data_IF_131149600088
#
_entry.id   IF_131149600088
#
_cell.length_a   1.000
_cell.length_b   1.000
_cell.length_c   1.000
_cell.angle_alpha   90.00
_cell.angle_beta   90.00
_cell.angle_gamma   90.00
#
_symmetry.space_group_name_H-M   'P 1'
#
loop_
_entity.id
_entity.type
_entity.pdbx_description
1 polymer ?
#
# COMPACT_ATOMS: atom_id res chain seq x y z
N UNK A 1 24.76 -21.13 -70.00
CA UNK A 1 24.50 -21.83 -68.53
C UNK A 1 23.46 -20.52 -67.73
N UNK A 2 22.35 -21.48 -67.54
CA UNK A 2 21.41 -20.95 -66.85
C UNK A 2 21.57 -20.00 -65.58
N UNK A 3 20.57 -18.91 -65.19
CA UNK A 3 20.08 -18.47 -64.30
C UNK A 3 18.88 -19.18 -62.84
N UNK A 4 19.47 -19.26 -61.91
CA UNK A 4 19.12 -20.07 -60.90
C UNK A 4 18.08 -18.71 -60.45
N UNK A 5 17.08 -19.42 -60.48
CA UNK A 5 15.57 -17.99 -60.02
C UNK A 5 15.44 -18.67 -58.45
N UNK A 6 15.59 -16.99 -57.59
CA UNK A 6 14.83 -17.24 -56.30
C UNK A 6 13.93 -16.67 -56.09
N UNK A 7 12.70 -17.77 -56.20
CA UNK A 7 10.89 -17.43 -56.40
C UNK A 7 10.81 -17.98 -55.20
N UNK A 8 11.23 -18.83 -54.88
CA UNK A 8 10.60 -20.12 -53.79
C UNK A 8 10.28 -19.60 -52.38
N UNK A 9 11.30 -18.80 -51.77
CA UNK A 9 11.11 -18.53 -50.02
C UNK A 9 10.41 -17.55 -49.68
N UNK A 10 9.72 -16.32 -50.50
CA UNK A 10 8.80 -14.85 -50.19
C UNK A 10 7.40 -15.07 -50.45
N UNK A 11 6.86 -16.52 -50.26
CA UNK A 11 5.43 -16.91 -49.96
C UNK A 11 4.87 -17.59 -48.70
N UNK A 12 6.17 -17.39 -47.45
CA UNK A 12 5.29 -18.58 -46.49
C UNK A 12 5.50 -17.66 -45.59
N UNK A 13 5.66 -16.10 -45.76
CA UNK A 13 6.09 -15.13 -44.86
C UNK A 13 5.03 -15.02 -44.31
N UNK A 14 3.62 -14.36 -45.28
CA UNK A 14 2.88 -13.77 -44.50
C UNK A 14 1.34 -14.56 -43.38
N UNK A 15 1.84 -15.92 -44.23
CA UNK A 15 0.86 -17.04 -43.50
C UNK A 15 1.24 -17.50 -41.91
N UNK A 16 2.67 -17.16 -41.67
CA UNK A 16 2.69 -17.68 -40.13
C UNK A 16 2.69 -16.55 -39.07
N UNK A 17 2.66 -15.07 -39.86
CA UNK A 17 2.63 -14.28 -39.07
C UNK A 17 1.33 -13.62 -38.54
N UNK A 18 0.38 -14.45 -39.57
CA UNK A 18 -1.45 -14.44 -39.25
C UNK A 18 -1.81 -15.47 -38.19
N UNK A 19 -1.22 -16.64 -38.03
CA UNK A 19 -1.33 -17.95 -36.93
C UNK A 19 -0.67 -17.35 -35.74
N UNK A 20 -0.13 -17.11 -35.76
CA UNK A 20 1.03 -16.31 -34.35
C UNK A 20 -0.15 -15.19 -33.78
N UNK A 21 -0.89 -14.25 -34.73
CA UNK A 21 -1.91 -13.28 -34.25
C UNK A 21 -2.84 -14.12 -33.63
N UNK A 22 -3.27 -15.29 -33.85
CA UNK A 22 -4.27 -16.33 -32.95
C UNK A 22 -4.42 -16.74 -31.93
N UNK A 23 -3.10 -16.87 -31.45
CA UNK A 23 -2.41 -17.61 -30.26
C UNK A 23 -2.35 -16.26 -29.17
N UNK A 24 -2.29 -15.39 -29.76
CA UNK A 24 -2.54 -14.12 -28.24
C UNK A 24 -3.61 -13.65 -28.40
N UNK A 25 -4.66 -14.29 -27.78
CA UNK A 25 -5.28 -14.09 -26.97
C UNK A 25 -5.26 -13.40 -25.86
N UNK A 26 -5.22 -11.59 -25.80
CA UNK A 26 -5.15 -10.83 -25.03
C UNK A 26 -5.93 -10.91 -23.87
N UNK A 27 -5.97 -12.14 -23.05
CA UNK A 27 -7.16 -11.91 -22.06
C UNK A 27 -6.93 -10.98 -21.17
N UNK A 28 -7.29 -9.67 -21.59
CA UNK A 28 -7.65 -8.50 -20.97
C UNK A 28 -8.36 -9.22 -19.82
N UNK A 29 -8.36 -9.76 -18.51
CA UNK A 29 -8.46 -9.73 -17.17
C UNK A 29 -8.32 -8.57 -16.81
N UNK A 30 -9.54 -8.37 -16.19
CA UNK A 30 -9.63 -6.47 -15.17
C UNK A 30 -8.86 -6.79 -14.29
N UNK A 31 -7.11 -6.94 -14.61
CA UNK A 31 -6.75 -6.53 -13.46
C UNK A 31 -6.58 -6.40 -11.64
N UNK A 32 -7.04 -6.57 -11.61
CA UNK A 32 -6.82 -5.82 -10.11
C UNK A 32 -5.28 -4.89 -9.32
N UNK A 33 -5.56 -4.23 -10.14
CA UNK A 33 -4.55 -2.89 -10.43
C UNK A 33 -4.48 -2.29 -9.34
N UNK A 34 -5.25 -2.55 -8.69
CA UNK A 34 -5.50 -0.52 -7.66
C UNK A 34 -5.67 -1.46 -6.27
N UNK A 35 -4.90 -0.55 -5.12
CA UNK A 35 -5.24 -1.00 -3.65
C UNK A 35 -6.70 -1.22 -3.61
N UNK A 36 -7.49 -1.10 -2.69
CA UNK A 36 -8.24 -0.98 -2.28
C UNK A 36 -9.50 -0.57 -0.62
N UNK A 37 -10.20 0.53 -0.43
CA UNK A 37 -10.34 0.16 1.15
C UNK A 37 -11.06 -1.11 1.50
N UNK A 38 -10.69 -1.58 2.60
CA UNK A 38 -10.58 -2.49 3.46
C UNK A 38 -9.81 -3.37 2.30
N UNK A 39 -8.92 -3.59 1.98
CA UNK A 39 -7.60 -4.29 1.98
C UNK A 39 -6.66 -4.31 3.05
N UNK A 40 -6.42 -5.70 2.98
CA UNK A 40 -4.92 -5.55 4.16
C UNK A 40 -4.23 -6.10 3.46
N UNK A 41 -2.79 -4.36 3.69
CA UNK A 41 -1.21 -5.09 3.06
C UNK A 41 -0.21 -5.26 3.93
N UNK A 42 0.63 -5.14 3.32
CA UNK A 42 2.33 -5.30 4.08
C UNK A 42 2.92 -3.91 2.96
N UNK A 43 3.53 -3.02 3.93
CA UNK A 43 4.14 -1.41 2.65
C UNK A 43 5.29 -2.01 3.05
N UNK A 44 6.19 -2.08 2.04
CA UNK A 44 7.65 -2.12 1.74
C UNK A 44 8.35 -0.43 1.97
N UNK A 45 9.44 -0.10 2.39
CA UNK A 45 10.14 0.72 1.88
C UNK A 45 11.23 0.44 0.97
N UNK A 46 10.67 1.05 0.32
CA UNK A 46 11.76 0.90 -1.53
C UNK A 46 12.98 1.10 -1.08
N UNK A 47 13.73 2.16 -0.54
CA UNK A 47 15.15 2.33 -0.01
C UNK A 47 15.62 1.16 0.71
N UNK A 48 15.34 0.56 1.89
CA UNK A 48 15.72 -0.14 2.64
C UNK A 48 15.25 -1.27 3.03
N UNK A 49 14.21 -2.05 2.17
CA UNK A 49 13.87 -3.46 1.74
C UNK A 49 12.85 -3.73 3.01
N UNK A 50 12.72 -2.41 3.96
CA UNK A 50 12.38 -3.25 5.48
C UNK A 50 10.50 -2.56 5.00
N UNK A 51 9.78 -3.80 5.91
CA UNK A 51 8.37 -3.71 6.07
C UNK A 51 7.64 -2.74 7.32
N UNK A 52 6.93 -1.98 6.78
CA UNK A 52 6.04 -1.06 7.70
C UNK A 52 5.38 -2.41 8.88
N UNK A 53 5.97 -2.04 10.20
CA UNK A 53 5.89 -2.85 11.06
C UNK A 53 5.67 -2.33 12.76
N UNK A 54 4.46 -2.97 13.70
CA UNK A 54 3.88 -2.81 14.91
C UNK A 54 4.18 -3.74 15.88
N UNK A 55 4.00 -3.66 17.39
CA UNK A 55 3.84 -4.71 17.89
C UNK A 55 3.76 -4.16 19.96
N UNK A 56 3.47 -4.95 20.38
CA UNK A 56 3.03 -4.18 21.93
C UNK A 56 4.81 -4.11 22.82
N UNK A 57 5.34 -3.36 21.92
CA UNK A 57 6.61 -2.10 22.85
C UNK A 57 6.23 -1.01 22.61
N UNK A 58 6.30 -0.40 23.82
CA UNK A 58 6.46 1.58 23.49
C UNK A 58 6.92 1.62 23.36
N UNK A 59 7.66 3.17 22.93
CA UNK A 59 8.61 3.85 23.10
C UNK A 59 8.88 4.49 24.75
N UNK A 60 10.32 4.48 25.23
CA UNK A 60 10.94 4.77 25.98
C UNK A 60 10.92 6.52 25.90
N UNK A 61 10.86 6.89 25.04
CA UNK A 61 10.86 8.56 24.94
C UNK A 61 9.89 9.02 23.76
N UNK A 62 10.01 10.74 24.14
CA UNK A 62 8.95 11.03 23.06
C UNK A 62 7.60 10.82 23.08
N UNK A 63 6.88 10.09 22.98
CA UNK A 63 5.19 10.26 23.74
C UNK A 63 5.04 9.18 24.33
N UNK A 64 5.82 8.16 24.22
CA UNK A 64 5.51 7.25 24.96
C UNK A 64 4.87 5.97 24.32
N UNK A 65 3.99 6.15 23.14
CA UNK A 65 3.52 5.36 22.53
C UNK A 65 3.76 3.97 22.10
N UNK A 66 2.96 3.30 21.54
CA UNK A 66 2.94 2.16 21.00
C UNK A 66 4.05 2.19 19.74
N UNK A 67 5.45 1.54 19.75
CA UNK A 67 6.03 1.60 18.91
C UNK A 67 6.14 1.58 17.19
N UNK A 68 6.50 2.23 16.20
CA UNK A 68 6.66 2.04 14.45
C UNK A 68 7.95 1.17 14.33
N UNK A 69 7.76 0.35 13.66
CA UNK A 69 9.34 0.09 13.20
C UNK A 69 9.21 -1.01 11.75
N UNK A 70 10.69 -0.55 11.04
CA UNK A 70 11.17 -1.72 9.60
C UNK A 70 11.27 -2.68 9.99
N UNK A 71 10.63 -4.09 9.26
CA UNK A 71 11.52 -5.40 9.83
C UNK A 71 11.82 -5.63 8.43
N UNK A 72 12.92 -6.63 8.17
CA UNK A 72 13.33 -7.81 6.78
C UNK A 72 12.32 -8.59 6.83
N UNK A 73 11.95 -9.43 8.17
CA UNK A 73 11.12 -10.95 7.94
C UNK A 73 10.00 -10.54 7.12
N UNK A 74 9.76 -11.01 5.91
CA UNK A 74 8.88 -11.25 5.07
C UNK A 74 7.52 -12.17 5.59
N UNK A 75 7.71 -13.07 6.42
CA UNK A 75 6.37 -13.41 7.00
C UNK A 75 5.54 -13.09 8.01
N UNK A 76 6.19 -12.19 8.51
CA UNK A 76 5.56 -11.69 9.78
C UNK A 76 4.06 -10.87 9.71
N UNK A 77 3.47 -11.32 10.46
CA UNK A 77 1.66 -11.15 10.79
C UNK A 77 1.59 -9.62 10.90
N UNK A 78 2.17 -9.27 12.16
CA UNK A 78 3.15 -7.74 12.44
C UNK A 78 3.21 -6.67 11.41
N UNK A 79 3.16 -7.47 10.20
CA UNK A 79 3.47 -6.13 8.93
C UNK A 79 2.51 -5.96 8.64
N UNK A 80 0.55 -6.41 8.76
CA UNK A 80 -0.49 -6.47 7.99
C UNK A 80 -0.37 -5.15 8.79
N UNK A 81 -1.26 -4.26 8.13
CA UNK A 81 -2.11 -2.62 7.85
C UNK A 81 -3.12 -3.23 6.93
N UNK A 82 -4.57 -2.98 7.66
CA UNK A 82 -5.54 -2.33 7.13
C UNK A 82 -5.93 -1.05 6.26
N UNK A 83 -6.04 -0.67 5.56
CA UNK A 83 -6.53 0.30 4.19
C UNK A 83 -8.03 0.66 4.90
N UNK A 84 -8.09 1.59 5.73
CA UNK A 84 -9.80 2.40 5.98
C UNK A 84 -9.71 3.82 5.19
N UNK A 85 -10.74 3.85 5.25
CA UNK A 85 -11.78 5.50 5.59
C UNK A 85 -10.86 6.84 6.31
N UNK A 86 -11.15 7.78 6.24
CA UNK A 86 -11.36 8.55 7.50
C UNK A 86 -12.84 8.84 7.84
N UNK A 87 -13.26 9.78 9.52
CA UNK A 87 -14.23 9.92 9.60
C UNK A 87 -14.93 11.29 8.30
N UNK A 88 -13.71 11.84 7.94
CA UNK A 88 -14.79 12.47 6.59
C UNK A 88 -14.93 12.35 5.54
N UNK A 89 -14.09 11.23 4.82
CA UNK A 89 -14.06 10.39 3.80
C UNK A 89 -14.39 9.29 3.58
N UNK A 90 -15.79 8.74 3.37
CA UNK A 90 -15.98 7.66 2.97
C UNK A 90 -15.55 6.68 2.15
N UNK A 91 -14.98 5.49 2.73
CA UNK A 91 -14.00 4.43 2.19
C UNK A 91 -15.06 3.18 1.67
N UNK A 92 -15.81 3.10 1.30
CA UNK A 92 -16.56 1.89 1.26
C UNK A 92 -15.60 0.34 0.81
N UNK A 93 -15.52 -0.86 1.78
CA UNK A 93 -14.89 -1.97 1.37
C UNK A 93 -14.90 -2.30 -0.39
N UNK A 94 -13.76 -2.33 -1.09
CA UNK A 94 -13.76 -2.36 -2.55
C UNK A 94 -13.50 -1.24 -2.97
N UNK A 95 -13.98 -0.09 -2.73
CA UNK A 95 -13.58 1.23 -3.54
C UNK A 95 -12.24 1.24 -3.64
N UNK A 96 -11.90 1.47 -4.71
CA UNK A 96 -9.76 2.09 -5.38
C UNK A 96 -9.68 3.30 -4.83
N UNK A 97 -8.70 3.34 -3.95
CA UNK A 97 -8.21 4.70 -3.31
C UNK A 97 -7.33 5.61 -3.83
N UNK A 98 -8.01 6.80 -4.32
CA UNK A 98 -7.41 7.67 -5.30
C UNK A 98 -6.01 8.61 -4.74
N UNK A 99 -5.72 8.83 -5.82
CA UNK A 99 -3.92 9.77 -5.58
C UNK A 99 -4.49 10.94 -4.69
N UNK A 100 -3.91 11.57 -3.58
CA UNK A 100 -4.60 12.47 -2.88
C UNK A 100 -5.78 12.08 -1.97
N UNK A 101 -6.14 10.97 -2.10
CA UNK A 101 -6.71 10.88 -0.75
C UNK A 101 -6.71 10.31 0.45
N UNK A 102 -7.77 11.11 1.62
CA UNK A 102 -6.87 10.54 2.96
C UNK A 102 -7.38 9.51 3.31
N UNK A 103 -6.37 8.49 3.94
CA UNK A 103 -6.83 7.07 5.10
C UNK A 103 -6.29 7.26 6.05
N UNK A 104 -6.23 6.46 6.79
CA UNK A 104 -5.91 5.92 8.06
C UNK A 104 -5.57 4.19 7.58
N UNK A 105 -4.21 4.07 8.61
CA UNK A 105 -3.27 2.61 8.36
C UNK A 105 -3.45 1.80 9.44
N UNK A 106 -4.22 0.93 9.56
CA UNK A 106 -4.98 0.32 11.15
C UNK A 106 -4.00 -1.26 11.32
N UNK A 107 -3.08 -1.41 12.30
CA UNK A 107 -1.98 -2.27 12.69
C UNK A 107 -3.10 -3.54 12.65
N UNK A 108 -2.97 -4.96 12.08
CA UNK A 108 -4.09 -5.53 12.27
C UNK A 108 -3.79 -6.25 13.60
N UNK A 109 -3.08 -6.79 14.16
CA UNK A 109 -2.72 -7.44 15.39
C UNK A 109 -3.05 -6.31 16.80
N UNK A 110 -3.04 -5.08 16.78
CA UNK A 110 -3.36 -4.06 17.98
C UNK A 110 -4.43 -3.50 17.72
N UNK A 111 -5.00 -3.15 16.57
CA UNK A 111 -6.13 -2.50 16.28
C UNK A 111 -5.58 -0.96 16.31
N UNK A 112 -4.43 -0.54 16.65
CA UNK A 112 -4.03 0.89 16.17
C UNK A 112 -3.75 1.13 15.02
N UNK A 113 -3.78 2.93 15.27
CA UNK A 113 -3.46 3.43 13.80
C UNK A 113 -1.98 3.76 13.44
N UNK A 114 -2.00 4.12 12.36
CA UNK A 114 -0.78 4.60 11.86
C UNK A 114 -0.67 6.11 12.58
N UNK A 115 -0.20 6.36 13.16
CA UNK A 115 -0.47 7.67 13.87
C UNK A 115 1.36 8.99 13.60
N UNK A 116 1.11 10.00 14.21
CA UNK A 116 2.29 11.01 13.82
C UNK A 116 1.88 12.76 14.60
N UNK A 117 3.10 13.01 14.82
CA UNK A 117 2.58 14.45 15.83
C UNK A 117 3.95 15.00 16.65
N UNK A 118 4.04 16.15 16.94
CA UNK A 118 5.81 17.30 17.10
C UNK A 118 6.20 16.42 18.55
N UNK A 119 6.24 14.93 18.07
CA UNK A 119 7.24 14.24 19.18
C UNK A 119 8.72 14.12 18.54
N UNK A 120 9.55 13.91 19.16
CA UNK A 120 10.89 13.47 18.20
C UNK A 120 10.79 12.22 18.26
N UNK A 121 11.16 11.79 17.20
CA UNK A 121 11.57 10.01 16.61
C UNK A 121 12.89 9.77 17.72
N UNK A 122 12.81 8.42 18.09
CA UNK A 122 13.64 8.03 19.17
C UNK A 122 15.39 8.01 19.00
N UNK A 123 15.48 7.65 17.87
CA UNK A 123 16.80 7.84 17.38
C UNK A 123 18.11 8.87 16.12
N UNK A 124 16.74 8.88 15.15
CA UNK A 124 17.29 10.28 14.18
C UNK A 124 17.25 11.48 14.39
N UNK A 125 16.31 11.70 15.79
CA UNK A 125 15.77 13.35 15.89
C UNK A 125 14.34 13.82 15.03
N UNK A 126 13.68 13.08 14.22
CA UNK A 126 12.88 13.22 13.14
C UNK A 126 11.50 13.43 13.74
N UNK A 127 10.66 13.31 13.18
CA UNK A 127 9.22 13.65 13.72
C UNK A 127 8.94 11.90 14.22
N UNK A 128 8.15 12.19 15.19
CA UNK A 128 8.01 10.40 15.97
C UNK A 128 6.79 9.96 14.83
N UNK A 129 6.86 8.66 14.54
CA UNK A 129 5.72 7.93 14.27
C UNK A 129 5.63 6.34 14.88
N UNK A 130 4.47 6.71 15.55
CA UNK A 130 3.43 5.88 16.55
C UNK A 130 2.45 4.54 16.42
N UNK A 131 2.45 4.10 16.79
CA UNK A 131 0.45 3.39 16.82
C UNK A 131 -0.32 4.05 17.70
N UNK A 132 -1.23 4.20 17.56
CA UNK A 132 -2.02 5.05 18.37
C UNK A 132 -3.70 4.55 18.50
N UNK A 133 -4.43 4.85 19.53
CA UNK A 133 -5.62 4.35 19.03
C UNK A 133 -6.54 2.77 19.60
N UNK A 134 -7.66 2.59 19.35
CA UNK A 134 -8.28 1.09 19.54
C UNK A 134 -9.08 0.82 18.49
N UNK A 135 -8.79 -0.49 17.86
CA UNK A 135 -9.69 -1.01 16.77
C UNK A 135 -10.33 -0.12 15.90
N UNK A 136 -9.07 0.59 15.54
CA UNK A 136 -8.78 1.95 14.11
C UNK A 136 -9.63 3.27 14.49
N UNK A 137 -10.68 3.21 15.92
CA UNK A 137 -10.88 4.26 16.10
C UNK A 137 -8.93 5.15 16.80
N UNK A 138 -9.75 6.53 16.79
CA UNK A 138 -8.49 7.65 17.15
C UNK A 138 -8.95 9.19 16.84
N UNK A 139 -7.43 9.68 16.51
CA UNK A 139 -7.89 10.98 16.31
C UNK A 139 -8.03 11.65 14.49
N UNK A 140 -7.16 13.01 14.66
CA UNK A 140 -7.17 13.22 12.89
C UNK A 140 -5.93 13.15 12.51
N UNK A 141 -4.74 12.64 13.88
CA UNK A 141 -2.87 12.65 13.68
C UNK A 141 -3.16 11.27 13.05
N UNK A 142 -4.09 10.41 12.32
CA UNK A 142 -4.20 9.24 12.25
C UNK A 142 -4.22 9.05 10.54
N UNK A 143 -4.63 10.70 10.08
CA UNK A 143 -4.69 10.83 8.86
C UNK A 143 -3.82 11.07 7.97
N UNK A 144 -3.22 9.91 6.79
CA UNK A 144 -2.25 9.92 5.65
C UNK A 144 -2.95 10.57 4.22
N UNK A 145 -2.33 11.42 3.74
CA UNK A 145 -2.83 11.49 2.32
C UNK A 145 -2.13 10.13 1.42
N UNK A 146 -2.30 9.29 0.59
CA UNK A 146 -1.89 8.79 -0.30
C UNK A 146 -1.11 9.51 -2.11
N UNK A 147 -0.13 9.53 -1.91
CA UNK A 147 0.58 10.28 -2.80
C UNK A 147 1.54 9.66 -3.76
N UNK A 148 0.67 9.68 -5.03
CA UNK A 148 0.65 8.59 -6.21
C UNK A 148 0.59 9.61 -7.44
N UNK A 149 1.30 9.35 -8.56
CA UNK A 149 1.46 10.05 -10.34
C UNK A 149 0.24 9.50 -10.59
N UNK A 150 -0.48 8.55 -10.75
CA UNK A 150 -1.87 7.98 -11.38
C UNK A 150 -3.26 8.60 -10.92
N UNK A 151 -4.44 8.33 -11.28
CA UNK A 151 -5.76 8.64 -10.41
C UNK A 151 -6.03 8.01 -9.44
N UNK A 152 -5.17 6.81 -9.40
CA UNK A 152 -5.90 5.81 -8.01
C UNK A 152 -4.08 4.98 -7.65
N UNK A 153 -3.97 4.75 -6.14
CA UNK A 153 -2.93 4.33 -6.15
C UNK A 153 -3.13 2.72 -6.73
N UNK A 154 -1.94 2.17 -7.73
CA UNK A 154 -1.79 0.80 -8.04
C UNK A 154 -0.94 0.59 -7.56
N UNK A 155 -0.71 -1.08 -7.16
CA UNK A 155 -0.25 -1.73 -6.56
C UNK A 155 1.05 -1.24 -6.62
N UNK A 156 1.67 -1.74 -8.16
CA UNK A 156 3.07 -1.83 -8.75
C UNK A 156 3.89 -0.73 -8.64
N UNK A 157 2.93 0.77 -8.33
CA UNK A 157 3.67 1.78 -8.01
C UNK A 157 3.92 2.04 -6.28
N UNK A 158 5.45 2.68 -6.36
CA UNK A 158 5.68 2.94 -5.37
C UNK A 158 4.93 4.63 -4.41
N UNK A 159 4.39 4.96 -3.60
CA UNK A 159 3.84 6.26 -3.46
C UNK A 159 4.46 6.83 -1.79
N UNK A 160 4.20 7.39 -1.52
CA UNK A 160 4.34 8.30 -0.53
C UNK A 160 3.02 8.59 0.43
N UNK A 161 3.19 7.96 2.07
CA UNK A 161 1.97 8.90 2.70
C UNK A 161 2.47 9.98 3.34
N UNK A 162 1.74 11.06 2.79
CA UNK A 162 2.32 12.24 3.83
C UNK A 162 0.95 12.10 4.75
N UNK A 163 1.68 13.10 6.09
CA UNK A 163 0.61 12.79 7.44
C UNK A 163 0.12 14.24 7.16
N UNK A 164 -1.56 14.03 7.66
CA UNK A 164 -2.00 15.12 7.21
C UNK A 164 -2.01 16.44 7.67
N UNK A 165 -2.09 16.49 9.46
CA UNK A 165 -1.53 17.25 10.17
C UNK A 165 -0.48 18.10 10.29
N UNK A 166 0.65 17.56 9.56
CA UNK A 166 2.16 17.69 9.79
C UNK A 166 2.71 17.92 8.33
N UNK A 167 2.34 17.45 7.36
CA UNK A 167 2.58 17.45 6.78
C UNK A 167 4.08 16.51 5.28
N UNK A 168 4.48 15.47 6.89
CA UNK A 168 5.38 15.17 7.02
C UNK A 168 5.58 13.91 6.26
N UNK A 169 6.49 13.03 6.00
CA UNK A 169 6.29 11.95 4.80
C UNK A 169 6.77 10.64 5.71
N UNK A 170 6.01 9.92 5.87
CA UNK A 170 6.41 8.26 6.21
C UNK A 170 7.35 8.14 6.18
N UNK A 171 9.29 7.25 6.38
CA UNK A 171 10.01 7.55 6.32
C UNK A 171 11.03 6.79 7.17
N UNK A 172 12.16 6.50 6.45
CA UNK A 172 12.93 5.37 7.32
C UNK A 172 14.00 5.84 6.36
N UNK A 173 15.33 6.06 7.38
CA UNK A 173 16.74 5.77 7.01
C UNK A 173 17.96 5.42 7.46
N UNK A 174 17.07 4.38 7.99
CA UNK A 174 18.57 2.95 8.55
C UNK A 174 18.61 3.02 9.33
N UNK A 175 18.84 3.71 10.57
CA UNK A 175 19.18 3.67 12.20
C UNK A 175 18.28 2.27 12.66
N UNK A 176 18.92 1.34 13.63
CA UNK A 176 18.47 0.41 13.95
C UNK A 176 18.02 0.42 16.11
N UNK A 177 17.09 0.10 15.94
CA UNK A 177 17.20 -0.27 17.67
C UNK A 177 17.70 -1.43 18.39
N UNK A 178 17.91 -1.48 19.52
CA UNK A 178 18.78 -3.05 20.34
C UNK A 178 17.89 -3.19 21.10
N UNK A 179 18.04 -3.67 22.56
CA UNK A 179 17.02 -4.60 22.92
C UNK A 179 15.63 -3.64 23.42
N UNK A 180 14.30 -3.79 23.32
CA UNK A 180 14.11 -5.57 23.26
C UNK A 180 13.97 -5.90 21.76
N UNK A 181 13.89 -4.97 21.08
CA UNK A 181 13.62 -4.84 19.48
C UNK A 181 14.90 -4.80 18.32
N UNK A 182 16.19 -5.56 18.56
CA UNK A 182 17.30 -5.73 18.19
C UNK A 182 17.10 -5.97 16.41
N UNK A 183 17.70 -4.62 16.08
CA UNK A 183 17.81 -4.95 14.59
C UNK A 183 16.43 -4.08 13.77
N UNK A 184 15.59 -4.17 14.17
CA UNK A 184 14.39 -3.57 13.75
C UNK A 184 14.77 -1.40 13.62
N UNK A 185 14.60 -1.68 12.50
CA UNK A 185 15.12 -0.22 11.75
C UNK A 185 13.61 1.40 12.03
N UNK A 186 13.84 1.72 12.79
CA UNK A 186 13.29 3.16 12.88
C UNK A 186 12.49 3.80 11.94
N UNK A 187 10.91 4.07 12.36
CA UNK A 187 10.41 4.56 11.42
C UNK A 187 10.16 5.77 11.91
N UNK A 188 9.88 6.74 10.95
CA UNK A 188 9.55 8.11 11.62
C UNK A 188 8.83 9.01 10.31
N UNK A 189 8.95 10.38 10.62
CA UNK A 189 8.52 10.85 9.41
C UNK A 189 9.15 12.44 9.22
N UNK A 190 9.66 12.67 7.84
CA UNK A 190 10.27 13.71 7.47
C UNK A 190 9.65 14.74 6.57
N UNK A 191 10.08 16.10 6.53
CA UNK A 191 9.34 17.19 5.89
C UNK A 191 9.67 17.12 4.11
N UNK A 192 11.21 16.46 3.88
CA UNK A 192 11.13 16.60 2.50
C UNK A 192 11.30 15.06 1.82
N UNK A 193 10.51 14.84 0.41
CA UNK A 193 10.48 14.06 -0.62
C UNK A 193 11.70 13.29 -0.34
N UNK A 194 12.02 12.04 -0.26
CA UNK A 194 13.47 11.62 -0.85
C UNK A 194 13.12 10.51 -1.26
N UNK A 195 14.09 9.31 -1.20
CA UNK A 195 14.02 7.69 -1.53
C UNK A 195 14.11 7.36 -0.68
N UNK A 196 13.82 7.78 0.78
CA UNK A 196 13.82 7.49 2.33
C UNK A 196 11.87 7.26 2.42
N UNK A 197 11.20 8.54 1.49
CA UNK A 197 9.63 8.31 1.98
C UNK A 197 9.05 7.48 0.84
N UNK A 198 9.75 6.54 0.17
CA UNK A 198 8.90 6.02 -1.29
C UNK A 198 8.26 4.56 -0.61
N UNK A 199 7.45 3.71 -0.67
CA UNK A 199 6.66 2.77 0.01
C UNK A 199 5.99 2.06 -0.72
N UNK A 200 5.76 0.84 -0.94
CA UNK A 200 5.03 -0.22 -2.49
C UNK A 200 4.47 -1.18 -1.69
N UNK A 201 3.56 -1.36 -1.81
CA UNK A 201 2.64 -2.28 -1.79
C UNK A 201 2.89 -3.67 -2.27
N UNK A 202 3.37 -4.99 -1.29
CA UNK A 202 3.66 -6.24 -1.60
C UNK A 202 2.73 -7.15 -1.39
N UNK A 203 2.92 -7.93 0.20
CA UNK A 203 1.85 -8.84 0.18
C UNK A 203 0.71 -8.29 1.01
N UNK A 204 -0.17 -9.17 0.29
CA UNK A 204 -1.49 -8.86 1.26
C UNK A 204 -3.02 -9.21 0.84
N UNK A 205 -4.24 -9.16 1.67
CA UNK A 205 -4.96 -9.52 0.83
C UNK A 205 -6.00 -8.22 -0.18
N UNK A 206 -6.23 -8.24 -1.22
CA UNK A 206 -6.89 -6.87 -1.89
C UNK A 206 -7.99 -7.49 -1.89
N UNK A 207 -8.84 -6.35 -1.76
CA UNK A 207 -10.58 -6.69 -2.40
C UNK A 207 -11.13 -6.38 -3.49
N UNK A 208 -11.60 -6.89 -4.18
CA UNK A 208 -12.33 -6.95 -5.67
C UNK A 208 -12.57 -5.61 -5.59
N UNK A 209 -12.55 -5.13 -6.57
CA UNK A 209 -13.17 -3.59 -6.95
C UNK A 209 -14.82 -3.93 -7.41
N UNK A 210 -15.36 -3.11 -6.10
CA UNK A 210 -17.15 -3.11 -6.19
C UNK A 210 -17.72 -2.95 -7.61
N UNK A 211 -18.26 -3.72 -8.41
CA UNK A 211 -18.81 -3.58 -9.62
C UNK A 211 -20.60 -2.64 -9.43
N UNK A 212 -20.34 -1.29 -8.79
CA UNK A 212 -21.28 -0.81 -8.63
C UNK A 212 -21.01 0.94 -8.44
N UNK A 213 -20.70 1.67 -9.44
CA UNK A 213 -20.49 2.82 -9.61
C UNK A 213 -21.55 3.30 -10.27
N UNK A 214 -21.75 2.39 -11.81
CA UNK A 214 -22.82 2.66 -12.71
C UNK A 214 -24.00 1.51 -12.41
N UNK A 215 -25.02 1.78 -11.71
CA UNK A 215 -26.63 1.14 -11.73
C UNK A 215 -26.77 0.60 -10.33
N UNK A 216 -26.98 1.37 -9.20
CA UNK A 216 -27.86 1.04 -8.33
C UNK A 216 -29.39 0.37 -8.86
N UNK A 217 -29.19 -1.11 -8.74
CA UNK A 217 -30.48 -2.02 -8.63
C UNK A 217 -30.67 -2.51 -7.23
N UNK A 218 -31.63 -1.73 -6.71
CA UNK A 218 -32.19 -2.62 -5.17
C UNK A 218 -32.33 -3.98 -5.25
N UNK A 219 -31.33 -4.72 -4.50
CA UNK A 219 -32.37 -5.77 -4.15
C UNK A 219 -33.00 -5.91 -2.67
N UNK A 220 -34.10 -5.77 -2.73
CA UNK A 220 -34.99 -6.42 -1.37
C UNK A 220 -35.29 -7.73 -1.76
N UNK A 221 -34.47 -8.41 -0.90
CA UNK A 221 -34.50 -9.95 -0.79
C UNK A 221 -35.40 -10.42 0.65
N UNK A 222 -36.90 -10.10 0.18
CA UNK A 222 -37.77 -10.75 0.91
C UNK A 222 -37.78 -12.31 1.91
N UNK A 223 -36.80 -12.42 2.78
CA UNK A 223 -36.33 -13.67 3.23
C UNK A 223 -38.09 -14.14 3.65
N UNK A 224 -38.37 -15.52 2.85
CA UNK A 224 -39.55 -16.51 3.61
C UNK A 224 -38.92 -17.71 4.17
N UNK A 225 -39.03 -17.77 5.48
CA UNK A 225 -38.64 -18.67 6.30
C UNK A 225 -39.96 -20.35 5.77
N UNK A 226 -39.38 -21.52 5.45
CA UNK A 226 -40.01 -22.69 6.20
C UNK A 226 -39.89 -23.09 7.03
#
# INVERSE_FOLDING_TARGET
>A
MGLLNSDGFLRFLPALLLVLSRIFGLCVGTELSSVTCGSVVKLLNVKHNVRLHSHDVRYGSGSGQQSVTGVSVVEDSNSYWSVRGTSDTSCHRGTPVRCGQMIRLTHVNTGRNLHSHYFTSPLSSNQEVSAFGEEGEGDHLDEWAVQCGGSVWKREEAVRFRHKATDALLSVTGEQYGRPIHGQTEVHAMSSPTQHSLWKVMEGVFIKPSEGAAGSRDYSHTHTEF
#
